data_IF_662341500049
#
_entry.id   IF_662341500049
#
_cell.length_a   1.000
_cell.length_b   1.000
_cell.length_c   1.000
_cell.angle_alpha   90.00
_cell.angle_beta   90.00
_cell.angle_gamma   90.00
#
_symmetry.space_group_name_H-M   'P 1'
#
loop_
_entity.id
_entity.type
_entity.pdbx_description
1 polymer ?
#
# COMPACT_ATOMS: atom_id res chain seq x y z
N UNK A 1 -13.31 1.39 2.13
CA UNK A 1 -12.04 1.17 1.97
C UNK A 1 -11.89 -0.60 1.57
N UNK A 2 -12.84 -1.56 1.41
CA UNK A 2 -12.99 -2.53 0.77
C UNK A 2 -12.83 -3.28 -0.45
N UNK A 3 -13.32 -2.33 -1.14
CA UNK A 3 -13.65 -2.59 -2.91
C UNK A 3 -12.32 -1.91 -3.52
N UNK A 4 -11.33 -0.95 -3.46
CA UNK A 4 -10.19 -0.80 -3.72
C UNK A 4 -8.97 -1.87 -3.55
N UNK A 5 -9.08 -2.85 -1.97
CA UNK A 5 -8.12 -3.68 -2.02
C UNK A 5 -8.12 -4.86 -2.78
N UNK A 6 -9.72 -4.95 -3.03
CA UNK A 6 -9.67 -6.28 -3.92
C UNK A 6 -9.04 -5.86 -5.43
N UNK A 7 -8.61 -4.68 -5.59
CA UNK A 7 -8.31 -4.27 -7.15
C UNK A 7 -6.58 -4.54 -6.87
N UNK A 8 -6.16 -4.09 -5.84
CA UNK A 8 -4.79 -3.81 -5.13
C UNK A 8 -4.22 -5.43 -4.99
N UNK A 9 -4.90 -6.42 -4.44
CA UNK A 9 -4.34 -7.58 -3.79
C UNK A 9 -3.67 -8.28 -4.92
N UNK A 10 -4.09 -8.47 -6.21
CA UNK A 10 -3.80 -8.97 -7.18
C UNK A 10 -2.43 -8.27 -7.98
N UNK A 11 -2.36 -7.23 -8.16
CA UNK A 11 -0.98 -6.14 -8.65
C UNK A 11 -0.16 -6.54 -7.86
N UNK A 12 -0.20 -6.47 -6.05
CA UNK A 12 0.95 -6.77 -5.22
C UNK A 12 1.39 -8.42 -5.17
N UNK A 13 0.38 -9.35 -5.04
CA UNK A 13 0.88 -10.56 -5.41
C UNK A 13 1.47 -10.63 -7.19
N UNK A 14 1.61 -9.80 -8.32
CA UNK A 14 1.90 -10.48 -9.42
C UNK A 14 3.48 -9.57 -9.38
N UNK A 15 3.32 -9.03 -8.05
CA UNK A 15 4.33 -7.76 -8.08
C UNK A 15 5.59 -8.70 -7.10
N UNK A 16 5.41 -9.89 -6.62
CA UNK A 16 5.72 -11.27 -5.96
C UNK A 16 5.63 -10.67 -4.53
N UNK A 17 4.68 -10.45 -3.94
CA UNK A 17 4.06 -9.79 -2.40
C UNK A 17 3.87 -10.78 -2.37
N UNK A 18 4.16 -11.56 -0.69
CA UNK A 18 3.82 -12.79 0.23
C UNK A 18 3.27 -12.37 0.96
N UNK A 19 1.70 -11.25 0.23
CA UNK A 19 0.60 -10.74 1.46
C UNK A 19 -0.03 -11.99 2.39
N UNK A 20 -0.14 -13.42 1.80
CA UNK A 20 -1.14 -14.30 2.66
C UNK A 20 0.07 -14.21 3.59
N UNK A 21 1.10 -14.43 3.63
CA UNK A 21 2.06 -14.69 4.92
C UNK A 21 1.95 -13.43 5.48
N UNK A 22 1.73 -12.41 4.98
CA UNK A 22 2.19 -10.95 5.69
C UNK A 22 0.97 -10.71 6.71
N UNK A 23 -0.20 -11.17 6.11
CA UNK A 23 -1.51 -11.16 6.49
C UNK A 23 -1.28 -11.66 7.47
N UNK A 24 -1.31 -13.04 7.33
CA UNK A 24 -1.15 -14.21 8.34
C UNK A 24 -0.49 -14.21 9.83
N UNK A 25 0.81 -13.52 9.77
CA UNK A 25 1.57 -13.04 10.42
C UNK A 25 0.99 -11.93 11.53
N UNK A 26 0.30 -10.84 10.63
CA UNK A 26 -0.48 -9.55 11.45
C UNK A 26 -1.77 -9.77 12.00
N UNK A 27 -2.32 -10.98 11.31
CA UNK A 27 -3.19 -11.58 11.98
C UNK A 27 -3.76 -12.40 13.56
N UNK A 28 -2.42 -12.81 13.63
CA UNK A 28 -2.25 -13.78 14.85
C UNK A 28 -1.84 -12.49 16.02
N UNK A 29 -1.41 -11.06 15.72
CA UNK A 29 -1.07 -10.45 16.52
C UNK A 29 -2.30 -9.76 17.16
N UNK A 30 -2.05 -9.82 18.04
CA UNK A 30 -3.32 -8.88 19.39
C UNK A 30 -3.30 -7.60 18.72
N UNK A 31 -4.89 -6.93 18.60
CA UNK A 31 -4.57 -5.70 18.23
C UNK A 31 -3.89 -5.02 18.84
N UNK A 32 -3.91 -4.84 19.99
CA UNK A 32 -2.92 -4.19 21.30
C UNK A 32 -1.20 -3.71 20.69
N UNK A 33 -0.79 -4.92 20.35
CA UNK A 33 0.57 -5.23 19.73
C UNK A 33 1.16 -4.83 18.40
N UNK A 34 -0.50 -4.97 17.37
CA UNK A 34 -0.33 -3.81 16.50
C UNK A 34 -0.33 -2.47 16.63
N UNK A 35 -1.27 -1.94 17.48
CA UNK A 35 -1.11 -0.19 18.13
C UNK A 35 0.08 -0.12 18.41
N UNK A 36 0.62 -0.85 19.33
CA UNK A 36 1.89 -0.68 19.74
C UNK A 36 3.26 -0.47 18.63
N UNK A 37 3.36 -1.93 17.18
CA UNK A 37 3.96 -1.24 16.49
C UNK A 37 3.76 0.00 15.85
N UNK A 38 2.53 0.06 15.12
CA UNK A 38 2.16 0.98 14.57
C UNK A 38 2.60 2.56 15.07
N UNK A 39 2.29 2.81 16.42
CA UNK A 39 2.67 4.04 16.80
C UNK A 39 4.21 4.34 17.47
N UNK A 40 5.01 3.10 17.84
CA UNK A 40 6.29 3.40 18.15
C UNK A 40 6.96 2.70 17.48
N UNK A 41 6.99 2.05 16.24
CA UNK A 41 7.83 1.47 15.27
C UNK A 41 7.75 2.25 13.81
N UNK A 42 6.59 1.90 13.13
CA UNK A 42 6.32 2.49 11.99
C UNK A 42 5.88 3.88 12.06
N UNK A 43 5.60 4.62 12.76
CA UNK A 43 4.80 6.06 13.12
C UNK A 43 5.86 7.32 13.67
N UNK A 44 6.37 6.58 14.17
CA UNK A 44 7.23 7.17 15.64
C UNK A 44 7.74 8.25 14.84
N UNK A 45 8.01 9.61 15.47
CA UNK A 45 8.82 10.77 14.66
C UNK A 45 10.26 10.77 14.36
N UNK A 46 10.80 9.36 15.56
CA UNK A 46 12.34 8.93 15.28
C UNK A 46 12.55 8.18 14.33
N UNK A 47 12.03 7.57 14.16
CA UNK A 47 11.63 6.23 13.21
C UNK A 47 12.22 6.64 11.47
N UNK A 48 13.66 5.59 11.42
CA UNK A 48 13.49 5.85 9.88
C UNK A 48 12.39 5.27 8.69
N UNK A 49 11.61 4.29 9.27
CA UNK A 49 10.63 4.36 8.19
C UNK A 49 8.98 5.57 8.41
N UNK A 50 9.20 6.47 9.73
CA UNK A 50 8.51 7.66 9.32
C UNK A 50 9.11 8.61 8.91
N UNK A 51 10.83 8.77 8.64
CA UNK A 51 11.02 9.53 8.28
C UNK A 51 11.09 9.55 6.41
N UNK A 52 11.37 8.08 6.17
CA UNK A 52 10.97 7.82 4.40
C UNK A 52 9.75 7.97 4.17
N UNK A 53 8.16 8.08 4.69
CA UNK A 53 7.00 8.43 4.49
C UNK A 53 7.09 10.11 4.59
N UNK A 54 7.49 10.36 5.39
CA UNK A 54 7.16 12.24 5.95
C UNK A 54 8.45 13.26 5.17
N UNK A 55 9.77 12.63 4.72
CA UNK A 55 10.55 13.37 4.04
C UNK A 55 10.61 12.56 2.58
N UNK A 56 9.22 11.79 2.18
CA UNK A 56 9.85 11.43 0.86
C UNK A 56 8.81 12.14 -0.05
N UNK A 57 9.68 12.99 -0.91
CA UNK A 57 8.79 14.06 -1.88
C UNK A 57 8.14 13.21 -2.95
N UNK A 58 7.28 12.33 -2.76
CA UNK A 58 6.67 10.88 -3.26
C UNK A 58 5.79 12.21 -3.70
N UNK A 59 5.26 12.47 -5.01
CA UNK A 59 4.59 13.19 -6.00
C UNK A 59 3.09 12.71 -5.42
N UNK A 60 2.45 13.54 -5.31
CA UNK A 60 0.96 13.08 -5.22
C UNK A 60 0.51 12.15 -6.07
N UNK A 61 0.02 10.82 -5.79
CA UNK A 61 -0.47 9.66 -6.89
C UNK A 61 0.64 8.73 -7.15
N UNK A 62 1.61 9.28 -6.97
CA UNK A 62 3.09 8.54 -7.31
C UNK A 62 2.63 6.92 -7.09
N UNK A 63 2.06 6.77 -5.92
CA UNK A 63 2.02 5.10 -5.64
C UNK A 63 0.66 4.39 -6.36
N UNK A 64 -0.33 5.52 -6.48
CA UNK A 64 -1.36 5.04 -7.51
C UNK A 64 -0.98 4.63 -8.49
N UNK A 65 -0.06 5.89 -9.47
CA UNK A 65 0.59 5.22 -10.60
C UNK A 65 1.48 4.20 -10.74
N UNK A 66 1.93 3.73 -9.84
CA UNK A 66 3.12 2.88 -9.51
C UNK A 66 2.21 1.71 -9.46
N UNK A 67 1.32 1.45 -9.09
CA UNK A 67 -0.04 0.21 -8.81
C UNK A 67 -0.48 -0.10 -10.16
N UNK A 68 -0.88 0.79 -10.86
CA UNK A 68 -1.48 0.99 -12.21
C UNK A 68 -0.28 0.49 -13.02
N UNK A 69 0.84 0.98 -12.66
CA UNK A 69 2.16 0.87 -13.60
C UNK A 69 1.85 -0.63 -14.05
N UNK A 70 2.21 -1.51 -12.94
CA UNK A 70 2.36 -2.83 -12.15
C UNK A 70 0.92 -3.46 -12.64
N UNK A 71 -0.21 -3.06 -12.90
CA UNK A 71 -1.43 -3.85 -13.12
C UNK A 71 -1.21 -3.89 -14.83
N UNK A 72 -0.56 -3.04 -15.76
CA UNK A 72 -0.70 -2.74 -16.87
C UNK A 72 0.49 -4.27 -17.52
N UNK A 73 1.40 -3.30 -16.89
CA UNK A 73 2.06 -4.41 -17.13
C UNK A 73 2.33 -6.16 -17.15
N UNK A 74 1.11 -6.36 -15.72
CA UNK A 74 0.48 -8.36 -15.68
C UNK A 74 -0.37 -8.18 -15.91
N UNK A 75 -1.57 -7.14 -16.85
CA UNK A 75 -2.68 -7.60 -17.58
C UNK A 75 -3.74 -7.65 -16.53
N UNK A 76 -3.64 -6.87 -15.65
CA UNK A 76 -4.62 -6.75 -13.93
C UNK A 76 -5.17 -5.56 -14.61
N UNK A 77 -7.02 -5.70 -14.68
CA UNK A 77 -7.93 -5.18 -14.57
C UNK A 77 -7.96 -4.00 -13.22
N UNK A 78 -8.06 -2.84 -13.03
CA UNK A 78 -7.98 -2.17 -11.86
C UNK A 78 -8.78 -0.91 -12.21
N UNK A 79 -10.14 -1.11 -12.92
CA UNK A 79 -10.91 0.34 -13.17
C UNK A 79 -10.84 1.41 -12.28
N UNK A 80 -10.99 0.46 -11.10
CA UNK A 80 -11.33 2.03 -9.79
C UNK A 80 -9.89 2.66 -9.54
N UNK A 81 -8.96 2.03 -9.78
CA UNK A 81 -7.50 3.16 -9.57
C UNK A 81 -7.16 3.70 -10.57
N UNK A 82 -7.71 2.89 -11.58
CA UNK A 82 -7.95 4.45 -13.44
C UNK A 82 -8.45 5.59 -13.53
N UNK A 83 -9.92 5.28 -12.27
CA UNK A 83 -10.49 6.71 -11.63
C UNK A 83 -10.23 7.62 -11.24
N UNK A 84 -9.48 6.57 -10.21
CA UNK A 84 -8.35 8.22 -9.00
C UNK A 84 -6.96 8.66 -9.73
N UNK A 85 -6.38 7.79 -11.13
CA UNK A 85 -5.81 8.30 -11.95
C UNK A 85 -5.24 9.61 -12.35
N UNK A 86 -6.90 10.04 -12.58
CA UNK A 86 -7.49 11.05 -13.81
C UNK A 86 -7.51 11.95 -12.34
N UNK A 87 -7.98 11.79 -11.22
CA UNK A 87 -8.29 12.46 -9.76
C UNK A 87 -6.20 13.46 -9.28
N UNK A 88 -5.98 12.88 -9.75
CA UNK A 88 -3.84 13.39 -9.53
C UNK A 88 -3.46 13.98 -10.28
N UNK A 89 -3.91 14.31 -11.85
CA UNK A 89 -3.71 14.95 -12.71
C UNK A 89 -3.83 16.14 -12.61
N UNK A 90 -4.98 16.40 -12.42
CA UNK A 90 -5.33 18.37 -12.25
C UNK A 90 -4.27 19.05 -10.98
#
# INVERSE_FOLDING_TARGET
MEVNMKEIIPVLKAKGSKLDVMTKVMSGLPPRVVGFLMSNVVFSPKSMTFALVAHNHTKVGYAVQEVISEARKHGIKVPRLYDVESLITE
#
